data_IF_483887974652
#
_entry.id   IF_483887974652
#
_cell.length_a   1.000
_cell.length_b   1.000
_cell.length_c   1.000
_cell.angle_alpha   90.00
_cell.angle_beta   90.00
_cell.angle_gamma   90.00
#
_symmetry.space_group_name_H-M   'P 1'
#
loop_
_entity.id
_entity.type
_entity.pdbx_description
1 polymer ?
#
# COMPACT_ATOMS: atom_id res chain seq x y z
N UNK A 1 -22.00 -45.35 -28.94
CA UNK A 1 -21.34 -44.12 -29.05
C UNK A 1 -21.35 -43.15 -27.31
N UNK A 2 -20.32 -43.27 -27.36
CA UNK A 2 -20.08 -42.74 -26.24
C UNK A 2 -19.82 -40.91 -26.32
N UNK A 3 -20.64 -39.62 -25.80
CA UNK A 3 -19.55 -38.70 -26.04
C UNK A 3 -19.43 -38.49 -25.16
N UNK A 4 -17.79 -38.73 -24.83
CA UNK A 4 -17.78 -37.61 -23.87
C UNK A 4 -17.54 -36.29 -23.95
N UNK A 5 -18.18 -35.61 -23.12
CA UNK A 5 -18.41 -34.26 -23.13
C UNK A 5 -16.95 -34.10 -22.11
N UNK A 6 -15.67 -33.36 -22.96
CA UNK A 6 -14.85 -33.26 -22.24
C UNK A 6 -15.66 -31.85 -21.48
N UNK A 7 -15.24 -31.59 -19.99
CA UNK A 7 -15.52 -30.47 -19.75
C UNK A 7 -14.34 -29.80 -19.59
N UNK A 8 -14.12 -29.38 -20.57
CA UNK A 8 -13.30 -27.95 -20.42
C UNK A 8 -13.31 -27.15 -18.88
N UNK A 9 -12.55 -27.22 -18.10
CA UNK A 9 -12.29 -26.90 -16.96
C UNK A 9 -11.91 -25.77 -17.23
N UNK A 10 -11.77 -24.38 -17.84
CA UNK A 10 -11.01 -23.13 -18.43
C UNK A 10 -10.85 -22.88 -16.89
N UNK A 11 -9.75 -23.31 -16.08
CA UNK A 11 -9.73 -22.52 -14.79
C UNK A 11 -9.02 -20.95 -15.04
N UNK A 12 -9.93 -19.77 -15.44
CA UNK A 12 -9.50 -18.69 -15.04
C UNK A 12 -8.58 -18.72 -14.12
N UNK A 13 -7.68 -18.88 -13.75
CA UNK A 13 -6.77 -18.47 -12.59
C UNK A 13 -6.82 -16.62 -12.87
N UNK A 14 -7.80 -15.89 -12.05
CA UNK A 14 -8.11 -14.58 -11.85
C UNK A 14 -7.17 -14.75 -10.94
N UNK A 15 -5.86 -13.95 -11.90
CA UNK A 15 -4.80 -13.51 -10.31
C UNK A 15 -5.51 -12.42 -10.07
N UNK A 16 -5.88 -12.03 -8.79
CA UNK A 16 -5.81 -11.01 -8.43
C UNK A 16 -5.58 -9.67 -8.44
N UNK A 17 -5.49 -9.19 -9.41
CA UNK A 17 -4.78 -7.68 -9.85
C UNK A 17 -5.52 -6.81 -8.69
N UNK A 18 -4.27 -6.44 -7.76
CA UNK A 18 -4.63 -5.70 -6.88
C UNK A 18 -5.45 -4.22 -7.56
N UNK A 19 -6.85 -3.74 -7.10
CA UNK A 19 -7.50 -2.59 -8.46
C UNK A 19 -6.82 -1.22 -7.49
N UNK A 20 -6.22 -0.82 -8.59
CA UNK A 20 -5.58 0.62 -8.06
C UNK A 20 -6.58 1.83 -8.54
N UNK A 21 -6.79 2.90 -7.93
CA UNK A 21 -7.74 3.87 -7.96
C UNK A 21 -7.25 4.94 -8.65
N UNK A 22 -7.68 5.25 -10.02
CA UNK A 22 -7.33 5.63 -11.12
C UNK A 22 -7.01 7.21 -10.81
N UNK A 23 -7.70 7.81 -9.55
CA UNK A 23 -7.42 8.97 -9.18
C UNK A 23 -6.61 9.19 -7.80
N UNK A 24 -6.10 8.73 -7.17
CA UNK A 24 -5.68 8.67 -6.40
C UNK A 24 -3.81 8.14 -6.44
N UNK A 25 -4.18 6.83 -7.23
CA UNK A 25 -2.90 5.89 -7.68
C UNK A 25 -3.03 4.77 -6.69
N UNK A 26 -3.28 4.73 -5.35
CA UNK A 26 -3.53 3.63 -4.39
C UNK A 26 -4.25 2.59 -4.81
N UNK A 27 -3.46 1.42 -4.15
CA UNK A 27 -4.57 0.41 -3.66
C UNK A 27 -5.85 0.45 -3.24
N UNK A 28 -7.11 0.17 -4.01
CA UNK A 28 -7.79 0.01 -3.49
C UNK A 28 -8.59 -1.17 -2.57
N UNK A 29 -9.05 -0.67 -1.51
CA UNK A 29 -8.65 -1.64 -0.14
C UNK A 29 -9.19 -1.47 0.95
N UNK A 30 -9.39 -1.68 1.94
CA UNK A 30 -9.81 -1.01 3.09
C UNK A 30 -9.11 -0.20 3.73
N UNK A 31 -9.94 1.27 3.66
CA UNK A 31 -8.71 2.09 4.84
C UNK A 31 -8.60 3.16 3.26
N UNK A 32 -8.59 2.86 2.26
CA UNK A 32 -8.16 3.64 1.18
C UNK A 32 -8.08 5.11 1.28
N UNK A 33 -9.46 5.49 1.33
CA UNK A 33 -10.14 6.91 1.84
C UNK A 33 -9.46 7.48 2.71
N UNK A 34 -9.36 6.61 4.27
CA UNK A 34 -8.77 7.17 5.27
C UNK A 34 -7.30 7.77 5.09
N UNK A 35 -6.10 6.54 4.30
CA UNK A 35 -5.26 6.59 3.92
C UNK A 35 -5.48 7.94 2.86
N UNK A 36 -6.08 7.81 1.78
CA UNK A 36 -5.92 9.15 0.93
C UNK A 36 -6.26 10.63 2.15
N UNK A 37 -7.17 10.78 2.87
CA UNK A 37 -7.62 11.75 3.09
C UNK A 37 -6.41 12.87 4.27
N UNK A 38 -5.30 11.35 4.74
CA UNK A 38 -4.47 11.96 5.67
C UNK A 38 -3.70 12.34 5.03
N UNK A 39 -2.87 11.33 4.10
CA UNK A 39 -1.68 11.79 3.28
C UNK A 39 -1.38 12.50 2.06
N UNK A 40 -2.50 12.03 1.38
CA UNK A 40 -2.42 13.46 0.00
C UNK A 40 -2.40 14.39 -0.02
N UNK A 41 -3.02 14.88 0.84
CA UNK A 41 -3.29 16.51 0.45
C UNK A 41 -1.52 17.29 0.96
N UNK A 42 -1.15 16.68 1.69
CA UNK A 42 0.30 17.18 1.21
C UNK A 42 1.24 17.03 0.88
N UNK A 43 1.38 15.49 0.26
CA UNK A 43 1.98 14.79 -1.13
C UNK A 43 1.58 14.15 -2.42
N UNK A 44 2.26 13.76 -3.09
CA UNK A 44 1.74 13.01 -3.72
C UNK A 44 1.73 11.49 -3.48
N UNK A 45 0.71 10.42 -3.92
CA UNK A 45 0.56 8.92 -3.55
C UNK A 45 2.05 8.15 -4.33
N UNK A 46 2.96 9.05 -4.66
CA UNK A 46 4.28 8.82 -5.48
C UNK A 46 4.78 8.19 -4.20
N UNK A 47 4.94 9.04 -2.97
CA UNK A 47 6.09 8.63 -1.69
C UNK A 47 4.82 7.47 -1.27
N UNK A 48 4.11 7.07 -1.52
CA UNK A 48 3.56 5.72 -1.11
C UNK A 48 3.63 4.92 -2.04
N UNK A 49 3.46 5.04 -3.38
CA UNK A 49 3.19 3.82 -4.13
C UNK A 49 4.88 3.37 -4.60
N UNK A 50 5.87 4.40 -4.74
CA UNK A 50 7.08 3.82 -4.69
C UNK A 50 7.90 3.29 -3.48
N UNK A 51 7.31 3.23 -2.46
CA UNK A 51 7.92 2.78 -1.55
C UNK A 51 7.14 1.01 -0.85
N UNK A 52 8.20 0.56 -0.08
CA UNK A 52 7.55 -0.88 0.39
C UNK A 52 8.36 -0.84 1.73
N UNK A 53 7.59 -0.79 2.62
CA UNK A 53 8.45 -0.59 3.97
C UNK A 53 7.66 -1.23 5.46
N UNK A 54 8.45 -1.75 5.96
CA UNK A 54 7.65 -2.17 7.18
C UNK A 54 6.46 -1.83 7.77
N UNK A 55 6.05 -2.18 8.84
CA UNK A 55 5.11 -1.24 9.53
C UNK A 55 5.93 -0.49 10.34
N UNK A 56 6.79 -1.07 11.34
CA UNK A 56 7.71 0.16 12.21
C UNK A 56 8.63 1.34 10.95
N UNK A 57 8.69 1.34 9.80
CA UNK A 57 8.97 2.34 8.84
C UNK A 57 8.57 2.75 8.32
N UNK A 58 7.19 2.27 8.02
CA UNK A 58 5.77 3.56 7.65
C UNK A 58 5.41 4.23 9.00
N UNK A 59 5.82 3.48 10.09
CA UNK A 59 5.41 4.41 11.21
C UNK A 59 6.28 5.20 11.52
N UNK A 60 7.82 5.12 11.22
CA UNK A 60 8.58 5.94 11.54
C UNK A 60 8.44 7.46 10.27
N UNK A 61 8.03 6.79 9.27
CA UNK A 61 7.78 8.16 8.45
C UNK A 61 6.35 8.97 8.81
N UNK A 62 5.51 8.40 9.17
CA UNK A 62 4.25 9.47 10.01
C UNK A 62 4.70 10.10 10.73
N UNK A 63 5.78 9.66 11.67
CA UNK A 63 6.50 10.37 12.54
C UNK A 63 7.00 11.35 12.33
N UNK A 64 7.54 11.07 10.95
CA UNK A 64 8.79 12.44 10.58
C UNK A 64 7.75 13.54 10.31
N UNK A 65 6.85 12.99 9.98
CA UNK A 65 5.85 13.91 9.12
C UNK A 65 5.25 14.65 10.24
N UNK A 66 4.97 14.01 11.08
CA UNK A 66 4.30 14.57 12.32
C UNK A 66 5.09 15.79 13.19
N UNK A 67 6.85 15.16 12.87
CA UNK A 67 7.27 16.38 13.57
C UNK A 67 8.04 17.57 12.82
N UNK A 68 7.94 16.94 11.38
CA UNK A 68 8.61 18.25 10.31
C UNK A 68 8.00 18.75 9.36
N UNK A 69 6.88 17.92 9.14
CA UNK A 69 5.93 18.37 8.20
C UNK A 69 4.49 18.50 8.79
N UNK A 70 3.94 18.89 9.49
CA UNK A 70 2.73 19.24 10.21
C UNK A 70 1.52 18.70 10.04
N UNK A 71 1.91 16.89 10.15
CA UNK A 71 1.01 15.85 10.40
C UNK A 71 0.64 16.04 11.34
N UNK A 72 -0.85 16.22 11.49
CA UNK A 72 -1.97 16.10 12.44
C UNK A 72 -1.76 14.69 12.70
N UNK A 73 -2.34 15.17 14.53
CA UNK A 73 -2.10 13.57 15.03
C UNK A 73 -3.08 12.53 14.58
N UNK A 74 -3.00 11.35 13.86
CA UNK A 74 -4.03 10.21 13.83
C UNK A 74 -4.83 9.73 13.98
N UNK A 75 -4.87 9.35 15.63
CA UNK A 75 -5.31 8.90 16.73
C UNK A 75 -5.35 7.25 16.35
N UNK A 76 -7.06 7.35 16.16
CA UNK A 76 -7.80 6.06 16.22
C UNK A 76 -7.02 5.28 14.52
N UNK A 77 -6.95 6.36 14.09
CA UNK A 77 -6.90 6.25 12.09
C UNK A 77 -5.78 5.75 12.01
N UNK A 78 -4.98 5.82 12.56
CA UNK A 78 -3.27 5.55 12.91
C UNK A 78 -2.82 3.84 12.59
N UNK A 79 -3.69 3.12 13.28
CA UNK A 79 -3.76 1.46 13.07
C UNK A 79 -4.34 1.47 11.50
N UNK A 80 -5.17 1.94 11.47
CA UNK A 80 -6.33 1.80 10.22
C UNK A 80 -4.69 2.04 9.19
N UNK A 81 -4.17 3.15 9.00
CA UNK A 81 -3.44 3.41 8.29
C UNK A 81 -2.18 2.12 8.31
N UNK A 82 -1.73 2.21 9.00
CA UNK A 82 -0.59 1.11 9.33
C UNK A 82 -0.96 -0.12 8.37
N UNK A 83 -2.05 -0.62 8.68
CA UNK A 83 -2.69 -1.98 8.59
C UNK A 83 -2.41 -1.70 7.01
N UNK A 84 -3.14 -0.98 6.44
CA UNK A 84 -3.27 -0.45 5.04
C UNK A 84 -2.04 -0.32 4.33
N UNK A 85 -0.74 0.02 5.18
CA UNK A 85 0.13 0.46 4.18
C UNK A 85 1.10 -0.74 4.64
N UNK A 86 0.94 -1.46 5.31
CA UNK A 86 1.82 -2.92 5.70
C UNK A 86 0.87 -3.67 4.75
N UNK A 87 -0.32 -3.77 4.51
CA UNK A 87 -0.47 -4.86 3.67
C UNK A 87 -0.46 -4.81 1.95
N UNK A 88 -0.61 -3.81 1.68
CA UNK A 88 -0.49 -3.45 0.32
C UNK A 88 1.16 -2.55 -0.05
N UNK A 89 1.59 -2.18 0.76
CA UNK A 89 2.69 -1.46 0.37
C UNK A 89 4.07 -2.26 1.30
N UNK A 90 3.43 -3.02 1.62
CA UNK A 90 5.13 -3.83 2.92
C UNK A 90 6.29 -4.61 1.80
N UNK A 91 6.99 -5.35 2.41
CA UNK A 91 7.95 -5.48 1.99
C UNK A 91 7.50 -6.91 1.25
N UNK A 92 7.91 -7.40 0.21
CA UNK A 92 7.58 -8.32 -0.71
C UNK A 92 8.51 -9.72 -0.59
N UNK A 93 7.88 -10.66 -0.31
CA UNK A 93 9.20 -11.94 0.54
C UNK A 93 9.65 -11.72 -0.92
N UNK A 94 11.22 -12.67 -0.37
CA UNK A 94 12.02 -13.17 -1.59
C UNK A 94 12.64 -11.62 -2.28
N UNK A 95 12.50 -10.99 -1.93
CA UNK A 95 12.98 -9.82 -2.98
C UNK A 95 13.67 -9.01 -2.11
N UNK A 96 13.25 -8.56 -1.34
CA UNK A 96 13.89 -6.98 -0.49
C UNK A 96 14.79 -6.48 -0.97
N UNK A 97 15.08 -5.75 -1.07
CA UNK A 97 16.04 -5.42 -1.05
C UNK A 97 16.09 -4.30 -0.63
N UNK A 98 16.93 -3.67 -0.38
CA UNK A 98 17.05 -2.63 -0.08
C UNK A 98 16.45 -1.35 -0.44
N UNK A 99 16.05 -0.82 0.15
CA UNK A 99 15.26 0.29 -0.11
C UNK A 99 16.34 1.64 -0.68
N UNK A 100 16.31 1.99 -1.52
CA UNK A 100 17.10 2.68 -1.45
C UNK A 100 16.61 4.16 -1.20
N UNK A 101 16.77 5.10 -0.83
CA UNK A 101 16.76 6.61 -0.56
C UNK A 101 15.60 7.00 -0.70
N UNK A 102 14.76 6.27 0.97
CA UNK A 102 13.62 6.96 0.94
C UNK A 102 13.95 8.36 1.88
N UNK A 103 13.27 9.57 1.19
CA UNK A 103 13.19 11.18 1.58
C UNK A 103 13.59 11.16 2.83
N UNK A 104 12.96 10.52 4.02
CA UNK A 104 12.94 11.12 5.19
C UNK A 104 14.14 10.06 5.75
N UNK A 105 14.41 9.31 5.43
CA UNK A 105 15.91 8.78 6.19
C UNK A 105 17.48 9.00 5.56
N UNK A 106 17.25 10.67 4.96
CA UNK A 106 18.57 11.00 4.55
C UNK A 106 19.13 12.03 5.63
N UNK A 107 20.13 11.15 5.75
CA UNK A 107 20.58 12.04 6.71
C UNK A 107 21.98 12.30 6.32
#
# INVERSE_FOLDING_TARGET
MWRRSGLLWLCCATGAIADVDPTTGLIKADAHDIVSANCLPCHSSDLITQNSMTRAQWLEAIRYMQNNHNLWPLNRQEVVILDYLEQNYGPKSGGERRRKNLPYYDE
#
